data_IF_181906591802
#
_entry.id   IF_181906591802
#
_cell.length_a   1.000
_cell.length_b   1.000
_cell.length_c   1.000
_cell.angle_alpha   90.00
_cell.angle_beta   90.00
_cell.angle_gamma   90.00
#
_symmetry.space_group_name_H-M   'P 1'
#
loop_
_entity.id
_entity.type
_entity.pdbx_description
1 polymer ?
#
# COMPACT_ATOMS: atom_id res chain seq x y z
N UNK A 1 2.60 -52.41 -19.08
CA UNK A 1 3.60 -51.82 -18.32
C UNK A 1 3.81 -49.74 -19.34
N UNK A 2 3.25 -49.87 -20.67
CA UNK A 2 3.85 -49.05 -21.16
C UNK A 2 3.05 -47.78 -21.43
N UNK A 3 1.87 -47.73 -20.21
CA UNK A 3 0.93 -46.73 -19.81
C UNK A 3 1.41 -45.75 -18.38
N UNK A 4 2.04 -46.34 -17.70
CA UNK A 4 2.53 -45.73 -16.88
C UNK A 4 3.62 -44.25 -16.81
N UNK A 5 4.46 -44.98 -18.11
CA UNK A 5 5.63 -44.01 -18.39
C UNK A 5 5.19 -42.77 -19.03
N UNK A 6 4.29 -42.49 -19.96
CA UNK A 6 3.71 -41.77 -20.81
C UNK A 6 2.80 -41.09 -19.43
N UNK A 7 2.64 -41.21 -19.06
CA UNK A 7 1.68 -40.27 -17.82
C UNK A 7 2.75 -39.61 -16.85
N UNK A 8 3.98 -40.06 -16.52
CA UNK A 8 5.23 -39.64 -16.12
C UNK A 8 5.49 -38.27 -16.86
N UNK A 9 5.77 -38.81 -18.00
CA UNK A 9 6.50 -37.93 -19.33
C UNK A 9 5.42 -36.64 -19.17
N UNK A 10 4.60 -36.68 -19.42
CA UNK A 10 2.97 -35.54 -19.58
C UNK A 10 3.45 -34.79 -18.41
N UNK A 11 3.57 -35.28 -17.32
CA UNK A 11 2.77 -35.19 -15.63
C UNK A 11 4.90 -33.78 -15.85
N UNK A 12 5.78 -34.49 -15.96
CA UNK A 12 7.23 -33.93 -15.88
C UNK A 12 7.42 -32.65 -17.53
N UNK A 13 6.40 -33.01 -18.39
CA UNK A 13 6.62 -31.68 -19.21
C UNK A 13 5.74 -30.69 -18.49
N UNK A 14 4.23 -30.72 -18.34
CA UNK A 14 3.47 -30.00 -17.12
C UNK A 14 4.40 -29.05 -15.82
N UNK A 15 5.31 -29.74 -15.26
CA UNK A 15 6.09 -29.38 -14.23
C UNK A 15 7.03 -28.24 -15.18
N UNK A 16 7.57 -28.18 -16.36
CA UNK A 16 8.51 -27.64 -17.20
C UNK A 16 7.91 -26.16 -17.50
N UNK A 17 6.29 -26.53 -17.98
CA UNK A 17 5.64 -25.37 -18.32
C UNK A 17 5.34 -24.55 -17.24
N UNK A 18 5.49 -24.68 -16.11
CA UNK A 18 4.65 -23.93 -14.82
C UNK A 18 5.66 -23.20 -13.93
N UNK A 19 7.03 -23.73 -14.56
CA UNK A 19 8.35 -22.90 -13.73
C UNK A 19 8.53 -21.73 -14.41
N UNK A 20 8.69 -20.24 -14.04
CA UNK A 20 8.85 -19.11 -14.48
C UNK A 20 10.36 -18.99 -14.35
N UNK A 21 11.15 -19.83 -14.87
CA UNK A 21 12.94 -19.55 -14.45
C UNK A 21 13.33 -20.77 -15.38
N UNK A 22 13.06 -20.31 -16.62
CA UNK A 22 14.28 -20.21 -17.02
C UNK A 22 14.64 -19.35 -18.50
N UNK A 23 15.31 -18.15 -18.48
CA UNK A 23 15.49 -17.42 -19.15
C UNK A 23 15.00 -16.15 -20.40
N UNK A 24 15.18 -15.05 -20.11
CA UNK A 24 15.60 -13.72 -21.02
C UNK A 24 16.28 -12.45 -20.52
N UNK A 25 17.46 -12.35 -20.78
CA UNK A 25 17.63 -10.78 -20.44
C UNK A 25 18.51 -11.01 -19.41
N UNK A 26 20.13 -10.78 -19.13
CA UNK A 26 20.62 -10.32 -18.41
C UNK A 26 19.60 -8.40 -17.71
N UNK A 27 19.03 -8.68 -16.56
CA UNK A 27 18.67 -7.65 -15.69
C UNK A 27 19.62 -7.75 -14.30
N UNK A 28 20.68 -7.36 -13.91
CA UNK A 28 21.35 -7.19 -12.88
C UNK A 28 20.20 -6.21 -12.29
N UNK A 29 19.13 -6.25 -11.68
CA UNK A 29 18.41 -6.07 -10.52
C UNK A 29 19.31 -5.78 -9.24
N UNK A 30 19.96 -4.68 -8.89
CA UNK A 30 20.15 -4.28 -7.68
C UNK A 30 19.25 -4.81 -6.74
N UNK A 31 19.81 -5.54 -5.30
CA UNK A 31 19.11 -5.73 -4.68
C UNK A 31 18.60 -4.62 -3.55
N UNK A 32 19.38 -3.17 -3.92
CA UNK A 32 18.60 -2.28 -2.86
C UNK A 32 17.47 -1.28 -2.67
N UNK A 33 16.73 -1.64 -4.31
CA UNK A 33 15.47 -1.48 -4.48
C UNK A 33 14.51 -1.95 -3.76
N UNK A 34 14.08 -3.17 -3.10
CA UNK A 34 13.22 -3.95 -2.46
C UNK A 34 13.26 -3.55 -1.14
N UNK A 35 14.83 -3.44 -0.78
CA UNK A 35 15.04 -2.24 1.21
C UNK A 35 14.21 -0.72 1.06
N UNK A 36 14.48 -0.17 0.14
CA UNK A 36 13.83 1.20 -0.48
C UNK A 36 12.77 0.97 0.25
N UNK A 37 11.61 0.24 -1.08
CA UNK A 37 10.68 0.05 -1.07
C UNK A 37 9.64 -0.14 0.15
N UNK A 38 10.11 -1.08 1.04
CA UNK A 38 9.96 -1.46 2.17
C UNK A 38 9.52 -0.46 3.61
N UNK A 39 10.90 0.78 3.70
CA UNK A 39 10.73 1.16 4.50
C UNK A 39 9.91 2.57 4.10
N UNK A 40 9.42 2.41 2.99
CA UNK A 40 8.79 3.85 2.24
C UNK A 40 6.90 2.71 2.84
N UNK A 41 7.30 1.91 2.51
CA UNK A 41 5.82 0.61 2.88
C UNK A 41 5.58 1.81 4.56
N UNK A 42 6.54 0.79 5.34
CA UNK A 42 6.86 1.04 6.83
C UNK A 42 6.69 2.13 7.59
N UNK A 43 7.44 3.22 7.03
CA UNK A 43 7.49 4.54 7.52
C UNK A 43 6.15 5.15 7.08
N UNK A 44 5.19 4.82 6.01
CA UNK A 44 3.96 5.10 5.81
C UNK A 44 2.92 4.80 6.56
N UNK A 45 2.99 3.38 6.81
CA UNK A 45 1.68 2.86 7.71
C UNK A 45 2.00 2.81 9.21
N UNK A 46 3.20 3.54 9.71
CA UNK A 46 4.09 3.61 10.97
C UNK A 46 3.29 5.63 10.94
N UNK A 47 3.70 6.21 10.37
CA UNK A 47 3.74 7.64 10.48
C UNK A 47 2.26 8.39 9.31
N UNK A 48 1.31 7.43 9.47
CA UNK A 48 0.52 7.96 8.34
C UNK A 48 -1.17 8.42 9.14
N UNK A 49 -1.38 9.85 9.61
CA UNK A 49 -2.37 10.60 10.45
C UNK A 49 -3.50 9.96 10.45
N UNK A 50 -4.19 9.65 9.63
CA UNK A 50 -5.04 8.02 9.63
C UNK A 50 -4.98 7.30 9.93
N UNK A 51 -4.22 6.77 10.30
CA UNK A 51 -3.94 5.11 10.55
C UNK A 51 -4.05 5.62 11.98
N UNK A 52 -2.69 6.65 12.47
CA UNK A 52 -2.63 7.21 13.73
C UNK A 52 -3.73 7.17 14.72
N UNK A 53 -4.68 8.10 14.10
CA UNK A 53 -5.94 8.55 14.38
C UNK A 53 -7.23 7.48 14.62
N UNK A 54 -6.93 6.25 13.97
CA UNK A 54 -8.04 5.01 14.17
C UNK A 54 -7.12 4.17 15.10
N UNK A 55 -5.58 4.12 15.40
CA UNK A 55 -4.72 3.59 16.79
C UNK A 55 -5.75 3.64 17.93
N UNK A 56 -5.34 5.54 18.03
CA UNK A 56 -5.84 6.05 19.20
C UNK A 56 -7.24 5.96 19.51
N UNK A 57 -8.13 5.98 18.60
CA UNK A 57 -9.53 5.58 19.01
C UNK A 57 -9.73 3.85 19.37
N UNK A 58 -9.00 2.68 18.92
CA UNK A 58 -8.61 1.43 19.20
C UNK A 58 -8.13 1.59 20.66
N UNK A 59 -7.12 2.05 20.95
CA UNK A 59 -6.13 2.39 22.28
C UNK A 59 -7.19 2.93 23.20
N UNK A 60 -8.25 3.79 22.78
CA UNK A 60 -9.14 4.46 23.75
C UNK A 60 -10.38 3.68 24.23
N UNK A 61 -10.83 2.59 23.17
CA UNK A 61 -11.86 1.52 23.18
C UNK A 61 -11.25 0.53 24.57
N UNK A 62 -9.85 0.33 24.55
CA UNK A 62 -9.44 -0.84 25.01
C UNK A 62 -9.28 -0.60 26.64
N UNK A 63 -8.59 0.87 27.00
CA UNK A 63 -7.93 1.70 27.90
C UNK A 63 -9.30 1.46 28.93
N UNK A 64 -10.66 2.06 28.53
CA UNK A 64 -11.80 1.63 28.94
C UNK A 64 -11.96 0.80 29.91
N UNK A 65 -12.51 0.80 31.51
CA UNK A 65 -13.02 -0.19 32.04
C UNK A 65 -13.91 -0.82 31.45
N UNK A 66 -14.17 -2.41 32.18
CA UNK A 66 -15.07 -3.18 31.39
C UNK A 66 -16.69 -2.60 31.76
N UNK A 67 -17.90 -2.97 31.48
CA UNK A 67 -18.84 -2.39 31.65
C UNK A 67 -19.33 -3.33 32.96
N UNK A 68 -19.25 -2.41 34.22
CA UNK A 68 -19.81 -3.37 35.76
C UNK A 68 -18.28 -3.53 35.97
N UNK A 69 -17.21 -3.04 35.85
CA UNK A 69 -16.25 -3.66 36.15
C UNK A 69 -16.03 -2.59 37.81
N UNK A 70 -15.69 -3.49 39.10
CA UNK A 70 -15.90 -3.01 40.52
C UNK A 70 -17.63 -2.59 40.54
N UNK A 71 -18.49 -3.25 40.64
CA UNK A 71 -19.95 -2.93 40.80
C UNK A 71 -20.13 -4.61 40.81
N UNK A 72 -20.02 -5.67 39.94
CA UNK A 72 -20.79 -7.11 39.79
C UNK A 72 -19.55 -7.37 39.64
N UNK A 73 -19.15 -9.04 39.92
CA UNK A 73 -18.46 -9.51 40.04
C UNK A 73 -19.36 -10.68 39.38
N UNK A 74 -19.40 -11.33 38.08
CA UNK A 74 -20.11 -11.91 37.24
C UNK A 74 -20.20 -13.15 37.62
N UNK A 75 -18.43 -13.57 37.94
CA UNK A 75 -18.00 -15.04 38.07
C UNK A 75 -18.58 -15.55 39.72
N UNK A 76 -18.95 -14.46 40.36
CA UNK A 76 -19.41 -14.64 41.42
C UNK A 76 -21.26 -14.92 41.91
N UNK A 77 -21.69 -14.12 40.40
CA UNK A 77 -23.42 -14.28 40.45
C UNK A 77 -23.19 -15.68 39.92
N UNK A 78 -22.75 -16.03 38.88
CA UNK A 78 -22.78 -17.46 37.96
C UNK A 78 -22.68 -18.36 38.92
N UNK A 79 -21.10 -18.69 39.79
CA UNK A 79 -20.67 -19.23 40.92
C UNK A 79 -21.86 -19.81 41.87
N UNK A 80 -22.89 -18.86 42.26
CA UNK A 80 -24.08 -19.00 42.88
C UNK A 80 -25.03 -19.63 42.39
N UNK A 81 -25.11 -19.67 41.23
CA UNK A 81 -25.99 -20.98 40.61
C UNK A 81 -26.00 -22.48 40.93
N UNK A 82 -25.76 -22.97 41.83
CA UNK A 82 -25.49 -24.38 41.95
C UNK A 82 -26.81 -25.34 41.44
N UNK A 83 -26.01 -26.11 40.83
CA UNK A 83 -27.62 -27.41 40.10
C UNK A 83 -28.75 -27.12 41.30
N UNK A 84 -30.20 -27.22 41.17
CA UNK A 84 -30.99 -27.09 41.57
C UNK A 84 -31.38 -28.69 41.60
N UNK A 85 -31.60 -28.75 42.75
CA UNK A 85 -31.55 -30.67 43.47
C UNK A 85 -31.18 -30.58 44.90
N UNK A 86 -30.91 -29.89 45.50
CA UNK A 86 -30.56 -29.91 47.45
C UNK A 86 -31.69 -29.10 48.06
N UNK A 87 -32.24 -29.58 48.57
CA UNK A 87 -33.64 -29.34 48.84
C UNK A 87 -33.63 -28.33 50.11
N UNK A 88 -33.93 -26.97 50.41
CA UNK A 88 -34.15 -25.89 51.46
C UNK A 88 -33.14 -25.04 50.98
N UNK A 89 -33.23 -23.96 49.88
CA UNK A 89 -32.00 -22.98 50.28
C UNK A 89 -32.47 -22.52 48.87
N UNK A 90 -33.40 -20.90 49.26
CA UNK A 90 -33.73 -20.15 48.59
C UNK A 90 -32.96 -19.39 47.20
N UNK A 91 -33.36 -19.80 45.65
CA UNK A 91 -32.72 -19.34 45.16
C UNK A 91 -32.96 -17.66 45.46
N UNK A 92 -31.77 -17.13 45.18
CA UNK A 92 -31.72 -15.64 45.59
C UNK A 92 -32.22 -15.15 44.25
N UNK A 93 -33.63 -15.10 44.13
CA UNK A 93 -34.28 -14.12 42.85
C UNK A 93 -33.83 -12.76 43.14
N UNK A 94 -32.83 -12.52 41.76
CA UNK A 94 -32.68 -11.01 41.81
C UNK A 94 -33.66 -9.88 41.86
N UNK A 95 -34.21 -8.99 42.10
CA UNK A 95 -34.78 -8.05 42.27
C UNK A 95 -35.01 -7.47 40.99
N UNK A 96 -36.16 -7.57 40.03
CA UNK A 96 -36.50 -6.96 38.88
C UNK A 96 -35.65 -6.36 38.37
N UNK A 97 -35.22 -5.26 39.16
CA UNK A 97 -34.19 -3.97 38.83
C UNK A 97 -33.13 -4.48 38.98
N UNK A 98 -32.17 -5.58 39.36
CA UNK A 98 -30.87 -6.37 39.42
C UNK A 98 -30.49 -6.99 38.20
N UNK A 99 -31.94 -7.83 37.53
CA UNK A 99 -31.85 -8.18 36.34
C UNK A 99 -31.70 -7.03 34.82
N UNK A 100 -32.47 -6.19 34.97
CA UNK A 100 -32.25 -5.30 34.38
C UNK A 100 -31.21 -4.94 34.13
N UNK A 101 -30.75 -4.58 35.10
CA UNK A 101 -29.41 -3.83 35.34
C UNK A 101 -28.06 -4.76 34.59
N UNK A 102 -28.57 -5.92 35.06
CA UNK A 102 -27.38 -7.19 34.74
C UNK A 102 -27.52 -7.53 33.35
N UNK A 103 -28.60 -7.42 32.52
CA UNK A 103 -28.79 -7.51 31.13
C UNK A 103 -28.42 -6.04 30.37
N UNK A 104 -28.63 -4.77 31.19
CA UNK A 104 -27.90 -3.66 30.47
C UNK A 104 -26.73 -3.88 30.77
N UNK A 105 -25.90 -4.13 31.51
CA UNK A 105 -24.29 -4.57 31.36
C UNK A 105 -23.70 -5.16 30.23
N UNK A 106 -24.44 -6.68 30.27
CA UNK A 106 -24.10 -7.52 29.20
C UNK A 106 -24.20 -6.86 27.99
N UNK A 107 -25.38 -6.30 27.48
CA UNK A 107 -25.50 -5.55 26.44
C UNK A 107 -24.69 -4.57 26.71
N UNK A 108 -23.84 -3.40 27.16
CA UNK A 108 -22.92 -2.70 27.27
C UNK A 108 -21.34 -3.53 26.52
N UNK A 109 -21.12 -4.36 27.51
CA UNK A 109 -20.06 -5.50 27.08
C UNK A 109 -20.04 -5.70 25.70
N UNK A 110 -21.19 -6.76 24.63
CA UNK A 110 -21.46 -6.82 23.77
C UNK A 110 -21.30 -5.78 22.44
N UNK A 111 -21.93 -4.30 22.93
CA UNK A 111 -21.54 -3.60 22.10
C UNK A 111 -20.20 -3.03 22.35
N UNK A 112 -19.55 -2.87 23.38
CA UNK A 112 -17.91 -2.78 22.96
C UNK A 112 -17.27 -3.74 22.27
N UNK A 113 -17.41 -4.93 22.80
CA UNK A 113 -16.88 -5.69 21.85
C UNK A 113 -17.21 -5.53 20.26
N UNK A 114 -18.13 -5.12 19.75
CA UNK A 114 -18.75 -4.94 19.03
C UNK A 114 -18.03 -4.13 17.98
N UNK A 115 -17.99 -2.75 18.46
CA UNK A 115 -17.13 -1.52 18.21
C UNK A 115 -15.51 -1.65 18.14
N UNK A 116 -15.27 -2.40 19.10
CA UNK A 116 -13.83 -2.80 19.11
C UNK A 116 -13.71 -3.67 17.95
N UNK A 117 -13.97 -4.49 17.86
CA UNK A 117 -13.91 -5.38 16.42
C UNK A 117 -14.04 -4.65 15.04
N UNK A 118 -15.22 -3.67 15.12
CA UNK A 118 -15.51 -2.83 13.74
C UNK A 118 -14.13 -1.83 13.78
N UNK A 119 -13.55 -1.55 14.40
CA UNK A 119 -12.39 -0.86 14.60
C UNK A 119 -11.04 -1.32 14.08
N UNK A 120 -10.88 -2.38 14.84
CA UNK A 120 -9.84 -3.29 14.23
C UNK A 120 -9.86 -3.28 12.46
N UNK A 121 -11.16 -4.20 11.89
CA UNK A 121 -10.88 -4.34 10.91
C UNK A 121 -11.20 -3.03 9.71
N UNK A 122 -11.61 -1.75 10.52
CA UNK A 122 -11.45 -0.89 9.87
C UNK A 122 -9.96 -0.06 9.77
N UNK A 123 -9.42 -0.18 10.87
CA UNK A 123 -7.94 -0.32 10.12
C UNK A 123 -7.21 -0.90 9.27
N UNK A 124 -7.38 -2.27 9.49
CA UNK A 124 -6.78 -2.96 8.53
C UNK A 124 -7.26 -3.08 6.96
N UNK A 125 -8.91 -1.94 6.94
CA UNK A 125 -8.91 -1.91 5.45
C UNK A 125 -8.13 -0.39 4.85
N UNK A 126 -8.28 0.60 6.09
CA UNK A 126 -7.53 1.78 6.07
C UNK A 126 -5.87 1.33 5.90
N UNK A 127 -5.43 0.48 5.94
CA UNK A 127 -4.19 0.21 5.79
C UNK A 127 -3.70 -0.56 4.70
N UNK A 128 -4.66 -1.53 4.28
CA UNK A 128 -4.46 -2.17 2.78
C UNK A 128 -4.87 -0.98 1.75
N UNK A 129 -6.33 0.05 1.70
CA UNK A 129 -6.35 1.15 1.04
C UNK A 129 -5.27 2.08 0.75
N UNK A 130 -4.56 2.34 2.11
CA UNK A 130 -3.19 3.27 1.67
C UNK A 130 -2.37 2.39 1.29
N UNK A 131 -1.92 1.33 1.57
CA UNK A 131 -0.84 0.52 0.89
C UNK A 131 -1.12 0.57 -1.06
N UNK A 132 -2.45 -0.14 -1.54
CA UNK A 132 -2.80 0.05 -2.38
C UNK A 132 -2.74 2.25 -3.63
N UNK A 133 -2.47 2.77 -1.97
CA UNK A 133 -2.69 4.12 -2.84
C UNK A 133 -1.15 4.46 -3.30
N UNK A 134 -0.27 4.09 -2.31
CA UNK A 134 0.94 4.27 -2.44
C UNK A 134 1.85 3.41 -3.58
N UNK A 135 1.21 2.15 -4.03
CA UNK A 135 1.63 1.39 -5.05
C UNK A 135 1.13 2.41 -6.39
N UNK A 136 -0.06 2.63 -6.40
CA UNK A 136 -0.43 3.55 -7.58
C UNK A 136 0.48 4.58 -8.00
N UNK A 137 0.93 5.42 -6.76
CA UNK A 137 1.61 6.42 -6.82
C UNK A 137 3.26 6.21 -7.28
N UNK A 138 3.64 5.21 -6.93
CA UNK A 138 4.96 4.94 -7.00
C UNK A 138 4.76 4.22 -8.52
N UNK A 139 3.80 3.55 -8.81
CA UNK A 139 3.92 3.07 -10.07
C UNK A 139 3.46 4.09 -11.55
N UNK A 140 2.74 5.35 -10.98
CA UNK A 140 2.60 6.44 -11.66
C UNK A 140 4.12 7.58 -11.77
N UNK A 141 4.66 7.40 -10.62
CA UNK A 141 6.11 7.82 -10.72
C UNK A 141 7.29 7.31 -11.55
N UNK A 142 6.91 5.86 -11.73
CA UNK A 142 8.27 5.05 -12.24
C UNK A 142 7.49 5.41 -14.13
N UNK A 143 6.40 5.33 -14.51
CA UNK A 143 6.08 5.90 -15.73
C UNK A 143 6.27 7.18 -16.11
N UNK A 144 6.20 8.12 -15.36
CA UNK A 144 6.99 9.04 -15.71
C UNK A 144 8.25 9.69 -15.74
N UNK A 145 9.28 8.71 -14.57
CA UNK A 145 10.51 8.49 -15.20
C UNK A 145 11.01 7.57 -15.85
N UNK A 146 10.31 6.50 -16.74
CA UNK A 146 10.65 5.89 -18.13
C UNK A 146 10.22 6.84 -19.10
N UNK A 147 9.36 8.27 -18.77
CA UNK A 147 8.96 8.68 -19.82
C UNK A 147 9.83 9.69 -20.05
N UNK A 148 10.53 9.91 -19.16
CA UNK A 148 11.63 10.92 -19.47
C UNK A 148 13.00 10.53 -19.52
N UNK A 149 13.31 9.09 -19.45
CA UNK A 149 14.29 8.37 -19.90
C UNK A 149 14.05 8.63 -21.19
N UNK A 150 13.05 7.86 -22.12
CA UNK A 150 12.62 7.96 -23.48
C UNK A 150 12.51 9.02 -24.39
N UNK A 151 12.25 10.53 -23.76
CA UNK A 151 12.46 11.60 -24.19
C UNK A 151 14.16 12.02 -24.27
N UNK A 152 14.69 12.11 -23.57
CA UNK A 152 15.77 12.09 -23.13
C UNK A 152 16.95 11.70 -24.50
N UNK A 153 16.46 9.49 -24.74
CA UNK A 153 16.98 8.93 -25.74
C UNK A 153 16.81 9.79 -27.28
N UNK A 154 15.71 10.52 -27.19
CA UNK A 154 14.82 10.60 -28.18
C UNK A 154 15.48 12.13 -28.43
N UNK A 155 15.76 12.68 -27.62
CA UNK A 155 16.38 14.28 -27.46
C UNK A 155 17.54 14.16 -28.41
N UNK A 156 18.40 13.02 -27.81
CA UNK A 156 19.83 12.86 -28.05
C UNK A 156 19.93 12.80 -29.46
N UNK A 157 19.12 11.55 -29.99
CA UNK A 157 18.80 11.28 -31.63
C UNK A 157 18.47 12.33 -32.23
N UNK A 158 18.13 13.22 -31.82
CA UNK A 158 17.26 14.16 -32.95
C UNK A 158 18.43 15.31 -32.88
N UNK A 159 19.22 15.62 -31.54
CA UNK A 159 20.53 16.35 -31.91
C UNK A 159 21.44 15.40 -32.77
N UNK A 160 21.72 14.33 -32.37
CA UNK A 160 22.40 13.86 -33.79
C UNK A 160 22.05 14.02 -35.32
N UNK A 161 20.90 13.98 -35.10
CA UNK A 161 20.48 14.03 -36.63
C UNK A 161 20.69 15.55 -37.20
N UNK A 162 20.17 16.88 -36.42
CA UNK A 162 20.21 17.93 -36.53
C UNK A 162 21.84 18.30 -37.16
N UNK A 163 22.97 17.92 -36.18
CA UNK A 163 24.33 18.19 -36.45
C UNK A 163 24.67 17.41 -37.87
N UNK A 164 24.27 16.29 -38.43
CA UNK A 164 24.45 15.92 -39.34
C UNK A 164 23.72 16.56 -40.72
N UNK A 165 22.57 17.18 -40.11
CA UNK A 165 21.39 17.72 -41.52
C UNK A 165 22.00 18.92 -41.82
N UNK A 166 22.27 19.63 -40.82
CA UNK A 166 23.07 20.92 -41.09
C UNK A 166 23.63 20.91 -41.91
N UNK A 167 25.16 19.91 -41.73
CA UNK A 167 25.86 19.75 -42.44
C UNK A 167 25.50 19.79 -44.02
N UNK A 168 24.38 19.53 -44.30
CA UNK A 168 23.74 18.44 -45.71
C UNK A 168 23.29 19.93 -46.16
N UNK A 169 22.43 20.51 -45.60
CA UNK A 169 21.87 21.91 -45.47
C UNK A 169 23.17 23.01 -46.13
N UNK A 170 24.03 23.02 -45.13
CA UNK A 170 25.20 24.20 -45.60
C UNK A 170 26.27 23.61 -47.20
N UNK A 171 26.04 22.59 -47.66
CA UNK A 171 26.78 21.81 -48.41
C UNK A 171 25.52 21.75 -49.96
N UNK A 172 24.54 22.05 -50.03
CA UNK A 172 23.01 22.33 -50.44
C UNK A 172 22.36 21.30 -50.61
N UNK A 173 22.73 19.66 -49.96
CA UNK A 173 22.17 18.50 -50.45
C UNK A 173 20.65 18.58 -49.99
N UNK A 174 20.14 19.58 -48.83
CA UNK A 174 18.85 19.00 -48.27
C UNK A 174 18.46 20.80 -47.93
N UNK A 175 17.32 20.64 -48.27
CA UNK A 175 17.14 22.22 -47.81
C UNK A 175 16.50 22.68 -46.42
N UNK A 176 16.63 23.95 -46.10
CA UNK A 176 16.47 24.79 -44.53
C UNK A 176 15.00 24.07 -43.95
N UNK A 177 14.68 24.03 -44.74
CA UNK A 177 13.41 23.59 -44.07
C UNK A 177 13.02 22.09 -43.31
N UNK A 178 14.16 21.15 -43.75
CA UNK A 178 14.24 19.82 -43.34
C UNK A 178 14.74 20.30 -41.96
N UNK A 179 15.87 21.09 -41.53
CA UNK A 179 16.40 21.25 -40.33
C UNK A 179 15.45 22.47 -39.12
N UNK A 180 14.62 22.88 -40.01
CA UNK A 180 13.48 23.80 -38.54
C UNK A 180 12.66 22.25 -38.62
N UNK A 181 12.10 21.74 -39.24
CA UNK A 181 11.45 20.50 -38.65
C UNK A 181 12.00 19.71 -37.18
N UNK A 182 13.51 19.10 -37.58
CA UNK A 182 14.10 18.75 -37.08
C UNK A 182 14.42 19.83 -34.98
N UNK A 183 14.75 20.78 -35.38
CA UNK A 183 15.06 21.87 -34.14
C UNK A 183 13.83 21.97 -33.46
N UNK A 184 12.79 22.76 -34.45
CA UNK A 184 10.98 22.22 -33.96
C UNK A 184 10.92 20.90 -32.84
N UNK A 185 10.79 19.98 -33.40
CA UNK A 185 11.03 18.42 -32.53
C UNK A 185 11.88 18.48 -31.36
N UNK A 186 13.21 19.15 -31.41
CA UNK A 186 14.16 18.89 -29.97
C UNK A 186 13.15 19.93 -29.44
N UNK A 187 13.09 21.10 -29.16
CA UNK A 187 12.80 21.96 -28.30
C UNK A 187 11.03 21.76 -28.09
N UNK A 188 10.89 20.34 -28.49
CA UNK A 188 9.27 20.01 -27.90
C UNK A 188 9.95 18.71 -27.19
N UNK A 189 10.34 18.13 -27.57
CA UNK A 189 11.16 17.04 -27.10
C UNK A 189 11.68 17.28 -25.52
N UNK A 190 12.37 18.76 -25.53
CA UNK A 190 13.17 19.20 -24.26
C UNK A 190 11.82 19.98 -23.23
N UNK A 191 10.63 20.08 -23.65
CA UNK A 191 9.70 20.76 -22.92
C UNK A 191 8.95 19.34 -22.32
N UNK A 192 9.21 18.05 -23.30
CA UNK A 192 8.33 16.93 -22.68
C UNK A 192 9.18 16.80 -21.63
N UNK A 193 10.54 16.86 -21.26
CA UNK A 193 11.45 16.31 -20.12
C UNK A 193 11.28 17.01 -19.16
N UNK A 194 11.48 18.97 -19.45
CA UNK A 194 10.80 19.35 -18.06
C UNK A 194 9.87 19.05 -17.64
N UNK A 195 8.47 19.11 -17.98
CA UNK A 195 7.17 18.88 -17.74
C UNK A 195 7.06 17.56 -16.90
N UNK A 196 7.90 16.28 -17.52
CA UNK A 196 7.59 15.00 -16.99
C UNK A 196 8.41 14.95 -15.96
N UNK A 197 9.41 15.53 -15.47
CA UNK A 197 10.48 16.06 -14.35
C UNK A 197 9.51 16.65 -13.49
N UNK A 198 9.30 17.65 -13.21
CA UNK A 198 8.42 18.20 -12.60
C UNK A 198 7.12 17.56 -12.29
N UNK A 199 6.09 17.17 -13.17
CA UNK A 199 5.29 16.06 -12.76
C UNK A 199 5.62 15.19 -11.61
N UNK A 200 6.97 14.48 -12.11
CA UNK A 200 7.42 13.48 -11.13
C UNK A 200 8.07 14.10 -9.68
N UNK A 201 8.50 15.30 -9.95
CA UNK A 201 9.11 15.76 -8.22
C UNK A 201 7.42 16.43 -7.66
N UNK A 202 6.80 16.87 -8.48
CA UNK A 202 5.09 17.23 -7.56
C UNK A 202 4.96 16.04 -7.24
N UNK A 203 4.46 15.36 -7.74
CA UNK A 203 3.80 13.57 -7.59
C UNK A 203 4.64 13.26 -6.46
N UNK A 204 5.94 12.75 -6.19
CA UNK A 204 6.95 12.70 -5.09
C UNK A 204 6.13 13.36 -3.53
N UNK A 205 6.71 14.97 -3.90
CA UNK A 205 6.24 15.66 -2.63
C UNK A 205 4.68 15.58 -2.61
N UNK A 206 3.65 15.68 -3.30
CA UNK A 206 2.17 15.36 -2.53
C UNK A 206 2.02 14.11 -1.79
N UNK A 207 2.29 13.01 -2.46
CA UNK A 207 2.75 11.57 -2.08
C UNK A 207 3.38 11.47 -0.49
N UNK A 208 4.80 12.46 -0.44
CA UNK A 208 5.60 12.77 1.39
C UNK A 208 4.52 13.35 1.81
N UNK A 209 3.84 14.78 1.88
CA UNK A 209 2.80 15.10 2.45
C UNK A 209 1.58 14.46 2.65
N UNK A 210 0.97 13.71 2.33
CA UNK A 210 -0.32 13.78 2.55
C UNK A 210 -0.15 11.78 2.97
N UNK A 211 0.98 11.03 2.71
CA UNK A 211 0.90 9.79 3.30
C UNK A 211 1.62 9.81 4.60
N UNK A 212 3.01 10.86 4.68
CA UNK A 212 4.40 10.65 5.51
C UNK A 212 3.82 11.42 6.92
N UNK A 213 2.63 12.00 6.83
CA UNK A 213 2.43 12.50 8.40
C UNK A 213 3.51 13.50 8.72
N UNK A 214 4.35 13.24 10.32
CA UNK A 214 5.22 14.25 10.87
C UNK A 214 6.63 13.89 10.28
N UNK A 215 6.85 12.64 9.46
CA UNK A 215 8.33 12.19 8.69
C UNK A 215 7.66 12.31 7.50
N UNK A 216 7.08 13.39 6.54
CA UNK A 216 6.85 13.57 5.05
C UNK A 216 8.05 14.12 4.99
N UNK A 217 9.01 14.66 5.32
CA UNK A 217 10.31 14.66 4.72
C UNK A 217 10.86 13.50 4.39
N UNK A 218 11.39 12.39 5.61
CA UNK A 218 11.72 11.11 5.47
C UNK A 218 11.21 10.37 4.56
N UNK A 219 9.95 10.26 4.30
CA UNK A 219 8.88 10.06 2.99
C UNK A 219 9.70 10.90 1.67
N UNK A 220 10.01 11.69 2.04
CA UNK A 220 10.38 12.49 0.09
C UNK A 220 11.37 12.21 0.46
N UNK A 221 12.83 11.66 1.00
CA UNK A 221 13.98 11.78 0.46
C UNK A 221 14.16 9.96 0.06
N UNK A 222 13.14 9.03 0.98
CA UNK A 222 13.07 7.92 0.09
C UNK A 222 12.48 7.71 -1.31
N UNK A 223 11.29 8.53 -1.09
CA UNK A 223 10.82 8.68 -3.00
C UNK A 223 12.10 9.52 -3.71
N UNK A 224 12.67 10.17 -3.47
CA UNK A 224 13.92 10.38 -4.32
C UNK A 224 14.69 9.29 -4.98
N UNK A 225 14.58 8.47 -3.74
CA UNK A 225 15.80 7.21 -4.18
C UNK A 225 15.44 6.80 -4.96
N UNK A 226 13.86 6.46 -5.28
CA UNK A 226 12.74 5.63 -6.79
C UNK A 226 13.10 6.53 -7.62
#
# INVERSE_FOLDING_TARGET
MKKRENMLVLCLILVLLFNPSVAWGQATSEPQSADVFQQIIQLVVENNPILESQRGFIDTIEEMPEPGAGFINLEELQSRSRPVGEEGMEVPLLSLSAVIQVETFVQRKLDREKTLAQAKQSYENLKASLISNLMAKVTEMAKLGNKRENLEELKSFLETRRDSLEKQVKAGIKEPSALFVVKERVMQTSLGIKNAASELEILKLETAINLGGKKWEDLLDLLNEV
#
